data_IF_607444072873
#
_entry.id   IF_607444072873
#
_cell.length_a   1.000
_cell.length_b   1.000
_cell.length_c   1.000
_cell.angle_alpha   90.00
_cell.angle_beta   90.00
_cell.angle_gamma   90.00
#
_symmetry.space_group_name_H-M   'P 1'
#
loop_
_entity.id
_entity.type
_entity.pdbx_description
1 polymer ?
#
# COMPACT_ATOMS: atom_id res chain seq x y z
N UNK A 1 28.65 -39.09 -81.66
CA UNK A 1 29.69 -39.73 -81.21
C UNK A 1 29.27 -39.51 -79.52
N UNK A 2 29.23 -40.10 -78.44
CA UNK A 2 29.24 -40.26 -76.87
C UNK A 2 29.47 -38.71 -76.57
N UNK A 3 28.65 -38.21 -75.93
CA UNK A 3 29.34 -38.17 -74.53
C UNK A 3 28.14 -38.06 -73.08
N UNK A 4 27.45 -39.02 -71.95
CA UNK A 4 26.86 -38.61 -71.73
C UNK A 4 27.09 -37.77 -70.00
N UNK A 5 26.54 -36.45 -69.91
CA UNK A 5 26.62 -36.40 -68.82
C UNK A 5 25.50 -36.31 -67.25
N UNK A 6 26.06 -37.58 -66.09
CA UNK A 6 25.17 -37.61 -65.24
C UNK A 6 24.61 -36.29 -64.49
N UNK A 7 23.65 -36.18 -64.24
CA UNK A 7 23.59 -35.16 -63.43
C UNK A 7 22.93 -35.40 -61.66
N UNK A 8 23.80 -35.49 -60.66
CA UNK A 8 23.48 -36.00 -59.79
C UNK A 8 22.97 -34.82 -58.93
N UNK A 9 21.51 -35.22 -58.69
CA UNK A 9 20.38 -34.21 -57.50
C UNK A 9 20.50 -34.27 -56.38
N UNK A 10 20.92 -33.49 -55.89
CA UNK A 10 20.77 -33.69 -53.83
C UNK A 10 19.31 -32.82 -53.59
N UNK A 11 19.01 -34.21 -53.22
CA UNK A 11 17.96 -33.58 -52.08
C UNK A 11 18.39 -32.94 -50.85
N UNK A 12 17.95 -31.49 -50.11
CA UNK A 12 18.26 -31.28 -49.04
C UNK A 12 16.98 -31.56 -48.47
N UNK A 13 17.09 -32.30 -48.08
CA UNK A 13 15.76 -32.43 -46.83
C UNK A 13 15.99 -31.42 -45.48
N UNK A 14 15.05 -30.04 -45.82
CA UNK A 14 14.50 -29.39 -44.35
C UNK A 14 13.37 -29.83 -43.83
N UNK A 15 14.10 -30.61 -42.68
CA UNK A 15 13.44 -30.83 -41.34
C UNK A 15 12.91 -29.75 -40.51
N UNK A 16 11.60 -28.66 -41.26
CA UNK A 16 10.87 -27.77 -40.42
C UNK A 16 10.76 -28.23 -38.91
N UNK A 17 11.36 -27.74 -37.79
CA UNK A 17 11.18 -28.03 -36.78
C UNK A 17 10.00 -26.97 -36.50
N UNK A 18 8.88 -27.44 -35.98
CA UNK A 18 7.68 -26.58 -35.43
C UNK A 18 8.33 -26.45 -34.53
N UNK A 19 8.96 -24.91 -34.22
CA UNK A 19 8.66 -24.54 -32.49
C UNK A 19 7.22 -24.41 -32.25
N UNK A 20 6.99 -25.31 -31.04
CA UNK A 20 5.83 -24.36 -30.59
C UNK A 20 6.03 -23.42 -29.31
N UNK A 21 5.37 -22.24 -29.96
CA UNK A 21 5.72 -21.57 -29.51
C UNK A 21 4.64 -21.12 -28.12
N UNK A 22 5.11 -21.87 -27.39
CA UNK A 22 4.49 -21.34 -25.72
C UNK A 22 4.45 -20.25 -25.61
N UNK A 23 3.02 -19.93 -26.24
CA UNK A 23 2.68 -18.51 -25.54
C UNK A 23 2.78 -18.14 -23.58
N UNK A 24 3.92 -17.66 -23.01
CA UNK A 24 3.49 -17.15 -21.84
C UNK A 24 2.83 -16.42 -22.01
N UNK A 25 1.39 -16.80 -21.41
CA UNK A 25 -0.08 -15.77 -20.96
C UNK A 25 0.48 -14.99 -19.75
N UNK A 26 0.92 -13.38 -20.05
CA UNK A 26 1.13 -12.42 -19.38
C UNK A 26 -0.16 -12.34 -18.82
N UNK A 27 -0.21 -12.42 -17.91
CA UNK A 27 -1.28 -12.06 -16.69
C UNK A 27 -1.51 -10.65 -16.52
N UNK A 28 -1.79 -10.40 -17.54
CA UNK A 28 -2.01 -8.22 -17.63
C UNK A 28 -3.62 -8.57 -17.28
N UNK A 29 -4.05 -9.26 -16.88
CA UNK A 29 -6.12 -8.93 -16.74
C UNK A 29 -5.35 -7.67 -15.34
N UNK A 30 -6.12 -6.78 -15.70
CA UNK A 30 -6.73 -5.67 -14.67
C UNK A 30 -6.80 -6.28 -13.18
N UNK A 31 -6.21 -5.84 -11.86
CA UNK A 31 -6.87 -5.91 -10.67
C UNK A 31 -8.40 -5.53 -10.70
N UNK A 32 -9.22 -5.88 -9.49
CA UNK A 32 -10.18 -5.10 -9.34
C UNK A 32 -10.03 -3.69 -8.72
N UNK A 33 -9.23 -3.71 -7.82
CA UNK A 33 -8.55 -2.10 -7.58
C UNK A 33 -8.04 -1.27 -8.59
N UNK A 34 -7.65 -1.72 -9.68
CA UNK A 34 -7.35 -0.86 -11.16
C UNK A 34 -8.28 -0.79 -11.70
N UNK A 35 -9.52 -1.35 -11.44
CA UNK A 35 -11.21 -1.46 -12.39
C UNK A 35 -11.29 -0.51 -12.05
N UNK A 36 -11.62 0.17 -10.46
CA UNK A 36 -12.44 1.30 -10.39
C UNK A 36 -11.74 2.62 -10.77
N UNK A 37 -12.69 3.65 -10.82
CA UNK A 37 -12.35 4.84 -11.36
C UNK A 37 -10.77 5.63 -10.42
N UNK A 38 -10.36 6.00 -11.01
CA UNK A 38 -8.90 7.28 -10.07
C UNK A 38 -9.35 8.18 -10.38
N UNK A 39 -10.07 9.11 -9.66
CA UNK A 39 -10.22 10.59 -9.86
C UNK A 39 -9.67 11.61 -8.43
N UNK A 40 -9.57 12.56 -7.89
CA UNK A 40 -9.35 12.63 -6.63
C UNK A 40 -9.98 11.89 -5.43
N UNK A 41 -10.91 11.66 -5.54
CA UNK A 41 -11.74 10.68 -4.67
C UNK A 41 -12.60 9.59 -5.53
N UNK A 42 -12.72 8.24 -4.93
CA UNK A 42 -14.22 7.35 -5.02
C UNK A 42 -15.23 7.53 -4.53
N UNK A 43 -16.44 7.40 -5.18
CA UNK A 43 -17.31 7.16 -4.57
C UNK A 43 -18.11 5.93 -4.82
N UNK A 44 -18.30 5.34 -3.73
CA UNK A 44 -18.56 4.09 -2.75
C UNK A 44 -19.58 3.95 -2.35
N UNK A 45 -20.85 2.57 -2.20
CA UNK A 45 -21.81 2.20 -2.07
C UNK A 45 -21.48 1.07 -0.55
N UNK A 46 -21.42 0.97 -0.04
CA UNK A 46 -21.09 -0.31 1.11
C UNK A 46 -22.38 -0.54 2.00
N UNK A 47 -23.16 -1.76 1.63
CA UNK A 47 -24.52 -2.45 2.04
C UNK A 47 -24.14 -3.59 2.45
N UNK A 48 -24.31 -3.25 3.91
CA UNK A 48 -23.97 -4.73 5.05
C UNK A 48 -24.79 -4.62 6.22
N UNK A 49 -24.46 -5.79 7.28
CA UNK A 49 -25.12 -5.58 8.49
C UNK A 49 -23.84 -5.38 9.21
N UNK A 50 -24.36 -3.73 9.91
CA UNK A 50 -23.02 -2.91 10.17
C UNK A 50 -23.35 -3.44 11.43
N UNK A 51 -24.48 -3.70 12.41
CA UNK A 51 -24.87 -4.10 13.41
C UNK A 51 -23.72 -5.58 14.11
N UNK A 52 -24.03 -6.26 12.86
CA UNK A 52 -23.22 -7.29 13.21
C UNK A 52 -21.88 -7.60 12.84
N UNK A 53 -21.56 -6.59 12.16
CA UNK A 53 -19.75 -6.24 11.81
C UNK A 53 -18.97 -5.62 12.97
N UNK A 54 -19.78 -4.54 13.74
CA UNK A 54 -19.89 -4.04 14.85
C UNK A 54 -19.82 -5.11 16.37
N UNK A 55 -21.07 -6.01 16.42
CA UNK A 55 -20.47 -7.20 17.23
C UNK A 55 -19.46 -8.27 17.14
N UNK A 56 -19.07 -8.67 15.56
CA UNK A 56 -18.28 -9.26 15.43
C UNK A 56 -16.74 -8.60 15.41
N UNK A 57 -16.47 -7.28 15.62
CA UNK A 57 -15.45 -7.04 15.45
C UNK A 57 -13.94 -7.52 15.78
N UNK A 58 -14.04 -8.18 17.05
CA UNK A 58 -13.13 -9.25 17.67
C UNK A 58 -12.70 -10.60 16.66
N UNK A 59 -13.78 -11.29 15.79
CA UNK A 59 -13.75 -12.62 15.16
C UNK A 59 -13.05 -11.84 13.89
N UNK A 60 -12.87 -13.11 12.89
CA UNK A 60 -12.11 -13.17 11.82
C UNK A 60 -13.33 -13.35 10.75
N UNK A 61 -14.60 -13.51 11.13
CA UNK A 61 -15.82 -14.13 10.52
C UNK A 61 -16.16 -13.34 9.51
N UNK A 62 -16.41 -13.75 8.49
CA UNK A 62 -16.77 -12.74 6.92
C UNK A 62 -18.44 -13.15 7.16
N UNK A 63 -19.06 -11.60 6.90
CA UNK A 63 -20.30 -11.63 6.31
C UNK A 63 -20.59 -11.31 5.26
N UNK A 64 -22.02 -11.54 4.61
CA UNK A 64 -21.84 -10.90 3.46
C UNK A 64 -22.51 -9.38 3.12
N UNK A 65 -22.32 -8.70 1.95
CA UNK A 65 -22.03 -7.38 1.80
C UNK A 65 -21.93 -6.99 0.16
N UNK A 66 -22.51 -6.11 -0.16
CA UNK A 66 -22.74 -5.77 -1.19
C UNK A 66 -21.79 -4.79 -1.22
N UNK A 67 -21.03 -4.02 -2.75
CA UNK A 67 -20.12 -2.47 -3.34
C UNK A 67 -20.49 -2.19 -4.29
N UNK A 68 -20.87 -0.94 -4.65
CA UNK A 68 -20.90 -0.42 -5.92
C UNK A 68 -20.44 1.14 -5.80
N UNK A 69 -19.50 1.11 -7.05
CA UNK A 69 -18.64 1.74 -7.46
C UNK A 69 -18.91 2.30 -9.13
N UNK A 70 -18.13 3.47 -9.63
CA UNK A 70 -18.41 3.53 -11.27
C UNK A 70 -16.98 3.30 -11.20
N UNK A 71 -16.69 2.42 -12.17
CA UNK A 71 -15.63 1.72 -12.96
C UNK A 71 -14.55 3.19 -13.71
N UNK A 72 -13.24 2.70 -14.78
CA UNK A 72 -13.23 3.63 -15.33
C UNK A 72 -13.56 4.24 -16.28
N UNK A 73 -14.21 3.32 -16.89
CA UNK A 73 -15.13 3.61 -18.00
C UNK A 73 -16.59 4.52 -17.72
N UNK A 74 -16.84 5.17 -16.39
CA UNK A 74 -17.60 5.44 -15.99
C UNK A 74 -19.00 4.78 -16.12
N UNK A 75 -19.10 3.69 -15.70
CA UNK A 75 -19.94 2.54 -15.57
C UNK A 75 -20.17 2.31 -13.92
N UNK A 76 -21.63 1.95 -13.40
CA UNK A 76 -21.73 1.93 -12.58
C UNK A 76 -21.65 0.49 -12.48
N UNK A 77 -20.73 -0.08 -11.32
CA UNK A 77 -20.38 -1.57 -11.26
C UNK A 77 -21.17 -2.04 -9.85
N UNK A 78 -21.39 -3.03 -9.59
CA UNK A 78 -21.91 -3.78 -8.43
C UNK A 78 -21.66 -5.10 -8.32
N UNK A 79 -21.21 -5.40 -6.84
CA UNK A 79 -20.30 -6.53 -6.51
C UNK A 79 -21.11 -7.28 -5.46
N UNK A 80 -21.51 -8.40 -5.53
CA UNK A 80 -21.47 -9.15 -4.30
C UNK A 80 -20.18 -10.01 -4.00
N UNK A 81 -19.98 -9.28 -2.45
CA UNK A 81 -18.97 -9.74 -1.89
C UNK A 81 -19.03 -10.52 -0.46
N UNK A 82 -17.91 -10.81 0.43
CA UNK A 82 -17.62 -10.72 1.43
C UNK A 82 -17.01 -9.71 2.11
N UNK A 83 -16.73 -9.52 3.57
CA UNK A 83 -16.29 -8.44 3.93
C UNK A 83 -16.06 -8.87 5.32
N UNK A 84 -15.11 -8.64 6.62
CA UNK A 84 -14.87 -8.83 7.88
C UNK A 84 -14.25 -7.70 8.43
N UNK A 85 -13.80 -7.25 9.27
CA UNK A 85 -13.50 -6.35 10.59
C UNK A 85 -11.90 -6.84 10.34
N UNK A 86 -10.82 -6.43 10.62
CA UNK A 86 -9.25 -6.81 10.41
C UNK A 86 -8.82 -5.74 11.50
N UNK A 87 -7.30 -5.71 11.31
CA UNK A 87 -6.57 -5.03 12.41
C UNK A 87 -6.02 -5.71 14.06
N UNK A 88 -5.78 -5.32 14.61
CA UNK A 88 -5.85 -5.47 15.81
C UNK A 88 -5.82 -4.59 17.10
N UNK A 89 -5.25 -3.68 16.85
CA UNK A 89 -5.39 -2.20 17.54
C UNK A 89 -7.05 -1.82 17.14
N UNK A 90 -6.78 -0.81 16.07
CA UNK A 90 -8.31 -0.41 15.46
C UNK A 90 -9.68 -1.08 15.64
N UNK A 91 -9.32 -2.36 15.65
CA UNK A 91 -10.70 -3.13 15.77
C UNK A 91 -11.45 -3.14 16.89
N UNK A 92 -10.51 -3.11 17.86
CA UNK A 92 -10.99 -2.93 19.04
C UNK A 92 -11.72 -1.64 19.85
N UNK A 93 -10.64 -0.64 19.33
CA UNK A 93 -10.93 0.75 19.89
C UNK A 93 -11.80 1.88 18.72
N UNK A 94 -11.94 1.72 17.67
CA UNK A 94 -12.48 2.33 16.84
C UNK A 94 -13.95 2.22 16.92
N UNK A 95 -14.74 3.51 16.05
CA UNK A 95 -15.89 3.19 16.04
C UNK A 95 -16.75 2.51 14.62
N UNK A 96 -16.06 2.04 14.04
CA UNK A 96 -15.79 1.63 12.35
C UNK A 96 -14.30 0.87 12.30
N UNK A 97 -14.62 -0.49 12.40
CA UNK A 97 -13.08 -1.35 12.68
C UNK A 97 -12.73 -0.67 10.85
N UNK A 98 -11.49 -1.31 10.60
CA UNK A 98 -10.94 -1.12 9.15
C UNK A 98 -11.03 -3.29 8.67
N UNK A 99 -12.12 -2.59 7.39
CA UNK A 99 -12.35 -3.96 6.70
C UNK A 99 -10.92 -4.46 5.92
N UNK A 100 -11.94 -5.62 5.89
CA UNK A 100 -11.30 -6.57 4.47
C UNK A 100 -12.18 -7.10 3.62
N UNK A 101 -12.07 -6.30 2.43
CA UNK A 101 -13.13 -7.20 1.55
C UNK A 101 -12.55 -8.14 0.49
N UNK A 102 -13.52 -9.28 0.44
CA UNK A 102 -13.22 -10.41 -0.10
C UNK A 102 -13.93 -10.32 -1.64
N UNK A 103 -13.89 -10.51 -2.96
CA UNK A 103 -14.48 -10.42 -3.91
C UNK A 103 -14.42 -11.91 -4.19
N UNK A 104 -16.05 -12.29 -5.03
CA UNK A 104 -15.72 -13.30 -5.71
C UNK A 104 -14.84 -13.63 -6.89
N UNK A 105 -13.60 -14.55 -6.54
CA UNK A 105 -13.28 -14.70 -8.28
C UNK A 105 -13.39 -15.39 -9.12
N UNK A 106 -14.51 -16.42 -9.09
CA UNK A 106 -15.30 -16.57 -10.18
C UNK A 106 -15.83 -15.32 -10.88
N UNK A 107 -16.29 -14.70 -10.01
CA UNK A 107 -16.60 -12.88 -10.77
C UNK A 107 -16.35 -12.21 -11.33
N UNK A 108 -15.15 -11.82 -10.35
CA UNK A 108 -13.60 -11.30 -11.26
C UNK A 108 -13.59 -11.99 -12.79
N UNK A 109 -13.36 -12.92 -12.77
CA UNK A 109 -12.92 -13.93 -14.00
C UNK A 109 -13.79 -13.47 -15.11
N UNK A 110 -14.93 -13.24 -14.66
CA UNK A 110 -16.12 -13.11 -15.85
C UNK A 110 -15.84 -12.36 -16.15
N UNK A 111 -15.44 -10.91 -15.22
CA UNK A 111 -15.64 -9.69 -15.95
C UNK A 111 -14.43 -9.20 -16.36
N UNK A 112 -13.00 -10.63 -16.89
CA UNK A 112 -11.89 -10.41 -17.17
C UNK A 112 -10.79 -9.51 -16.89
N UNK A 113 -11.55 -9.72 -14.97
CA UNK A 113 -10.27 -9.08 -14.14
C UNK A 113 -9.27 -10.16 -13.22
N UNK A 114 -8.09 -9.83 -13.25
CA UNK A 114 -7.00 -10.94 -12.12
C UNK A 114 -7.76 -11.22 -11.01
N UNK A 115 -7.40 -12.55 -10.58
CA UNK A 115 -8.57 -13.51 -9.24
C UNK A 115 -7.50 -12.86 -8.17
N UNK A 116 -6.95 -11.80 -8.38
CA UNK A 116 -6.57 -10.66 -6.60
C UNK A 116 -7.96 -10.45 -6.32
N UNK A 117 -8.41 -10.89 -5.04
CA UNK A 117 -9.77 -10.91 -4.88
C UNK A 117 -10.25 -10.05 -3.17
N UNK A 118 -9.13 -9.76 -2.84
CA UNK A 118 -8.89 -8.96 -1.43
C UNK A 118 -8.55 -7.49 -1.63
N UNK A 119 -9.32 -6.54 -1.02
CA UNK A 119 -8.71 -5.25 -0.80
C UNK A 119 -8.78 -5.18 0.54
N UNK A 120 -8.35 -3.70 0.95
CA UNK A 120 -8.15 -3.36 2.29
C UNK A 120 -9.09 -2.18 2.11
N UNK A 121 -9.60 -1.85 3.14
CA UNK A 121 -10.41 -0.44 3.59
C UNK A 121 -10.09 -0.12 5.17
N UNK A 122 -9.40 0.84 5.03
CA UNK A 122 -9.22 1.58 6.09
C UNK A 122 -10.41 2.78 6.10
N UNK A 123 -10.64 2.48 7.39
CA UNK A 123 -12.22 3.69 7.93
C UNK A 123 -11.50 4.46 8.74
N UNK A 124 -12.47 5.57 9.15
CA UNK A 124 -12.47 6.39 10.15
C UNK A 124 -12.65 5.90 11.37
N UNK A 125 -11.65 6.14 12.28
CA UNK A 125 -11.67 5.27 13.42
C UNK A 125 -12.29 6.07 14.58
N UNK A 126 -12.22 7.57 14.88
CA UNK A 126 -12.80 8.11 15.15
C UNK A 126 -13.55 8.85 14.26
N UNK A 127 -14.87 9.18 15.26
CA UNK A 127 -16.17 10.06 14.57
C UNK A 127 -15.89 11.44 14.48
N UNK A 128 -16.09 12.32 13.80
CA UNK A 128 -16.13 14.11 13.09
C UNK A 128 -15.07 14.43 12.46
N UNK A 129 -14.74 15.59 12.99
CA UNK A 129 -13.48 16.27 11.71
C UNK A 129 -12.29 15.48 12.34
N UNK A 130 -12.01 14.87 13.37
CA UNK A 130 -10.42 14.82 13.76
C UNK A 130 -10.29 13.73 13.51
N UNK A 131 -11.34 12.70 13.26
CA UNK A 131 -11.00 11.35 12.28
C UNK A 131 -10.84 11.64 10.65
N UNK A 132 -11.50 12.34 10.62
CA UNK A 132 -11.24 12.58 9.04
C UNK A 132 -9.62 13.28 9.01
N UNK A 133 -9.43 14.40 9.69
CA UNK A 133 -7.84 14.30 9.65
C UNK A 133 -6.83 13.35 9.56
N UNK A 134 -7.13 12.70 10.65
CA UNK A 134 -6.28 11.57 10.62
C UNK A 134 -6.56 10.66 9.66
N UNK A 135 -7.48 10.11 9.00
CA UNK A 135 -7.02 9.26 7.72
C UNK A 135 -6.81 10.23 6.38
N UNK A 136 -7.13 11.35 6.44
CA UNK A 136 -6.36 12.31 5.40
C UNK A 136 -4.76 12.44 5.55
N UNK A 137 -4.44 12.51 6.70
CA UNK A 137 -2.65 12.22 6.94
C UNK A 137 -2.06 10.97 6.32
N UNK A 138 -2.99 10.25 6.92
CA UNK A 138 -2.50 8.44 6.90
C UNK A 138 -2.72 8.60 5.26
N UNK A 139 -3.55 9.32 4.65
CA UNK A 139 -3.60 8.49 3.59
C UNK A 139 -2.38 10.23 2.33
N UNK A 140 -1.92 10.76 2.88
CA UNK A 140 -1.17 11.36 2.49
C UNK A 140 0.31 11.24 2.75
N UNK A 141 0.18 10.16 4.06
CA UNK A 141 1.84 9.60 3.99
C UNK A 141 1.68 8.35 3.25
N UNK A 142 1.15 7.72 2.43
CA UNK A 142 1.31 6.59 1.30
C UNK A 142 1.40 7.30 0.11
N UNK A 143 0.74 8.74 -0.10
CA UNK A 143 1.27 9.58 -1.59
C UNK A 143 2.28 10.40 -1.33
N UNK A 144 3.14 10.06 0.15
CA UNK A 144 4.85 10.77 -0.13
C UNK A 144 5.71 9.84 -0.19
N UNK A 145 5.64 8.67 0.29
CA UNK A 145 6.29 7.39 0.07
C UNK A 145 6.77 7.08 -1.69
N UNK A 146 5.51 7.78 -1.88
CA UNK A 146 5.87 7.42 -3.53
C UNK A 146 6.25 7.82 -4.30
N UNK A 147 6.34 9.49 -3.96
CA UNK A 147 7.42 9.99 -4.31
C UNK A 147 9.26 9.97 -4.27
N UNK A 148 8.99 8.48 -3.26
CA UNK A 148 10.63 8.41 -2.63
C UNK A 148 10.99 7.38 -3.10
N UNK A 149 10.35 6.09 -3.02
CA UNK A 149 10.20 4.77 -3.43
C UNK A 149 9.39 4.70 -4.39
N UNK A 150 9.93 3.53 -5.24
CA UNK A 150 9.24 2.88 -6.01
C UNK A 150 8.68 1.75 -5.95
N UNK A 151 9.01 1.29 -4.61
CA UNK A 151 7.77 0.28 -4.11
C UNK A 151 6.86 0.99 -2.71
N UNK A 152 5.44 1.17 -3.06
CA UNK A 152 4.75 1.23 -2.52
C UNK A 152 3.46 0.37 -2.51
N UNK A 153 2.27 0.59 -1.49
CA UNK A 153 1.23 -0.07 -2.08
C UNK A 153 0.61 0.99 -2.59
N UNK A 154 -0.22 0.89 -3.52
CA UNK A 154 -1.36 1.55 -3.88
C UNK A 154 -2.63 1.40 -3.15
N UNK A 155 -2.82 3.29 -3.36
CA UNK A 155 -4.26 3.68 -1.78
C UNK A 155 -5.21 4.56 -2.94
N UNK A 156 -6.29 4.21 -2.68
CA UNK A 156 -7.81 5.13 -3.19
C UNK A 156 -8.46 6.30 -1.94
N UNK A 157 -8.44 7.47 -2.03
CA UNK A 157 -9.09 7.58 -1.14
C UNK A 157 -10.71 7.96 -1.66
N UNK A 158 -11.60 7.32 -0.73
CA UNK A 158 -12.75 6.86 -0.96
C UNK A 158 -13.73 7.54 -0.08
N UNK A 159 -15.13 8.01 -0.63
CA UNK A 159 -16.14 8.82 -0.12
C UNK A 159 -17.49 7.54 0.17
N UNK A 160 -17.33 7.05 1.27
CA UNK A 160 -18.45 5.58 1.20
C UNK A 160 -19.86 6.05 1.89
N UNK A 161 -20.81 5.72 0.85
CA UNK A 161 -22.47 5.67 1.23
C UNK A 161 -22.50 4.00 1.97
N UNK A 162 -22.71 4.16 3.60
CA UNK A 162 -22.65 3.23 4.08
C UNK A 162 -24.34 2.22 4.29
N UNK A 163 -24.70 1.66 3.88
CA UNK A 163 -26.02 1.03 4.34
C UNK A 163 -26.40 0.04 5.08
N UNK A 164 -27.28 0.13 6.29
CA UNK A 164 -27.68 -1.48 6.68
C UNK A 164 -28.33 -2.00 6.13
N UNK A 165 -28.38 -3.40 6.25
CA UNK A 165 -29.09 -4.67 5.46
C UNK A 165 -30.50 -4.76 6.68
N UNK A 166 -30.41 -4.59 7.63
CA UNK A 166 -31.20 -4.86 8.88
C UNK A 166 -32.40 -3.55 9.75
N UNK A 167 -31.29 -2.34 9.04
CA UNK A 167 -32.51 -1.33 9.43
C UNK A 167 -32.22 -0.19 8.34
N UNK A 168 -33.46 1.00 8.38
CA UNK A 168 -32.88 1.87 7.65
C UNK A 168 -31.73 3.15 7.85
N UNK A 169 -31.25 2.67 8.86
CA UNK A 169 -29.37 3.67 8.84
C UNK A 169 -28.56 3.70 8.15
N UNK A 170 -28.49 4.79 7.52
CA UNK A 170 -27.22 5.47 6.34
C UNK A 170 -26.47 6.19 7.12
N UNK A 171 -25.55 5.97 6.54
CA UNK A 171 -23.83 6.98 7.00
C UNK A 171 -23.11 7.25 5.79
N UNK A 172 -22.25 8.42 6.32
CA UNK A 172 -20.93 8.48 4.91
C UNK A 172 -20.09 8.43 5.65
N UNK A 173 -18.89 8.31 5.20
CA UNK A 173 -17.36 8.52 5.91
C UNK A 173 -16.76 8.24 5.17
N UNK A 174 -15.20 8.76 5.27
CA UNK A 174 -14.02 8.68 4.51
C UNK A 174 -13.46 7.15 4.74
N UNK A 175 -12.90 6.56 3.64
CA UNK A 175 -11.95 5.95 3.66
C UNK A 175 -10.65 5.82 2.85
N UNK A 176 -9.80 4.57 3.30
CA UNK A 176 -8.63 4.82 2.17
C UNK A 176 -8.86 2.82 1.73
N UNK A 177 -9.06 3.02 0.23
CA UNK A 177 -8.60 1.58 -0.12
C UNK A 177 -7.77 1.51 -0.77
N UNK A 178 -7.03 0.13 -0.25
CA UNK A 178 -5.83 -0.11 -0.37
C UNK A 178 -5.53 -1.40 -1.11
N UNK A 179 -4.80 -1.85 -1.94
CA UNK A 179 -4.06 -2.73 -2.68
C UNK A 179 -3.63 -3.95 -2.07
N UNK A 180 -4.11 -5.29 -1.71
CA UNK A 180 -3.55 -6.00 -0.97
C UNK A 180 -2.58 -6.48 -1.28
N UNK A 181 -1.21 -7.02 -0.31
CA UNK A 181 0.08 -6.80 -0.01
C UNK A 181 0.78 -7.82 -1.23
N UNK A 182 -0.17 -9.15 -1.52
CA UNK A 182 -0.19 -10.24 -2.27
C UNK A 182 -0.34 -9.30 -3.77
N UNK A 183 -1.13 -8.74 -4.09
CA UNK A 183 -1.07 -7.94 -5.76
C UNK A 183 -0.01 -7.15 -5.76
N UNK A 184 0.17 -6.31 -4.65
CA UNK A 184 1.84 -5.43 -4.56
C UNK A 184 2.79 -6.29 -5.18
N UNK A 185 2.82 -7.32 -4.35
CA UNK A 185 3.90 -8.17 -4.62
C UNK A 185 4.05 -9.05 -6.18
N UNK A 186 3.18 -9.08 -6.69
CA UNK A 186 2.89 -9.64 -7.73
C UNK A 186 3.10 -8.59 -9.31
N UNK A 187 2.80 -7.39 -8.74
CA UNK A 187 2.96 -6.23 -9.49
C UNK A 187 4.38 -6.05 -9.67
N UNK A 188 5.44 -5.93 -8.65
CA UNK A 188 6.62 -6.00 -8.32
C UNK A 188 7.30 -7.49 -8.91
N UNK A 189 6.50 -8.18 -9.82
CA UNK A 189 7.67 -9.46 -9.81
C UNK A 189 7.57 -10.49 -8.69
N UNK A 190 7.22 -10.11 -7.69
CA UNK A 190 7.62 -10.40 -6.36
C UNK A 190 7.10 -11.72 -5.71
N UNK A 191 7.25 -11.73 -4.57
CA UNK A 191 6.72 -12.69 -3.60
C UNK A 191 7.20 -12.15 -2.02
N UNK A 192 5.79 -11.83 -1.14
CA UNK A 192 6.17 -11.71 0.48
C UNK A 192 7.00 -13.01 0.74
N UNK A 193 7.83 -12.41 2.13
CA UNK A 193 8.48 -13.24 2.59
C UNK A 193 7.90 -12.47 4.54
N UNK A 194 6.71 -13.42 4.83
CA UNK A 194 6.97 -12.70 5.91
C UNK A 194 6.98 -13.32 6.99
N UNK A 195 7.98 -14.42 6.96
CA UNK A 195 8.64 -15.17 8.27
C UNK A 195 10.74 -15.36 7.66
N UNK A 196 10.24 -13.86 6.96
CA UNK A 196 12.18 -13.49 7.12
C UNK A 196 12.78 -12.26 8.41
N UNK A 197 12.16 -12.97 9.29
CA UNK A 197 13.18 -12.86 10.47
C UNK A 197 14.29 -12.45 10.34
N UNK A 198 15.21 -11.55 11.09
CA UNK A 198 16.68 -11.26 11.56
C UNK A 198 17.04 -11.21 10.28
N UNK A 199 16.85 -10.77 9.02
CA UNK A 199 17.65 -11.06 7.60
C UNK A 199 18.83 -10.11 7.86
N UNK A 200 19.76 -10.52 7.64
CA UNK A 200 21.09 -9.94 7.32
C UNK A 200 21.08 -9.05 6.16
N UNK A 201 21.93 -7.70 6.86
CA UNK A 201 21.95 -6.33 5.86
C UNK A 201 22.53 -6.91 4.61
N UNK A 202 23.79 -7.29 4.69
CA UNK A 202 24.59 -8.12 3.28
C UNK A 202 23.45 -8.67 2.25
N UNK A 203 22.32 -9.34 2.49
CA UNK A 203 21.27 -10.15 2.43
C UNK A 203 20.19 -8.76 1.43
N UNK A 204 20.11 -7.69 2.16
CA UNK A 204 19.32 -6.91 1.53
C UNK A 204 19.34 -5.98 0.88
N UNK A 205 18.52 -5.42 -0.51
CA UNK A 205 18.89 -3.95 -1.15
C UNK A 205 18.56 -2.88 -0.07
N UNK A 206 20.01 -1.79 0.28
CA UNK A 206 19.97 -1.29 1.46
C UNK A 206 19.78 -0.17 0.64
N UNK A 207 20.17 0.11 -0.62
CA UNK A 207 19.04 1.70 -0.77
C UNK A 207 17.88 1.62 -0.91
N UNK A 208 17.08 0.63 -1.11
CA UNK A 208 15.85 0.80 -0.82
C UNK A 208 15.30 0.63 0.65
N UNK A 209 16.15 0.31 1.73
CA UNK A 209 15.98 -0.56 2.86
C UNK A 209 16.50 1.01 3.73
N UNK A 210 17.29 2.05 3.04
CA UNK A 210 17.39 2.99 3.51
C UNK A 210 16.72 4.25 3.33
N UNK A 211 16.08 4.14 2.28
CA UNK A 211 14.54 5.17 1.96
C UNK A 211 13.56 4.60 2.46
N UNK A 212 13.02 3.23 2.90
CA UNK A 212 12.19 3.18 3.52
C UNK A 212 12.73 3.20 5.08
N UNK A 213 13.74 3.73 5.87
CA UNK A 213 13.86 3.96 7.27
C UNK A 213 13.65 5.40 7.30
N UNK A 214 14.41 6.02 6.50
CA UNK A 214 14.25 7.51 6.34
C UNK A 214 12.95 8.13 6.25
N UNK A 215 12.15 6.93 5.17
CA UNK A 215 10.62 7.82 5.34
C UNK A 215 10.18 7.51 6.51
N UNK A 216 10.03 6.51 7.15
CA UNK A 216 9.67 5.83 8.69
C UNK A 216 9.96 7.22 9.27
N UNK A 217 11.63 7.48 9.10
CA UNK A 217 11.66 8.54 10.67
C UNK A 217 11.02 10.39 10.04
N UNK A 218 10.79 10.48 8.49
CA UNK A 218 10.09 11.83 7.61
C UNK A 218 8.92 11.62 8.70
N UNK A 219 8.29 10.49 8.62
CA UNK A 219 6.98 10.70 9.03
C UNK A 219 6.90 10.42 10.98
N UNK A 220 7.80 10.35 11.10
CA UNK A 220 7.93 9.99 12.85
C UNK A 220 7.42 8.65 13.47
N UNK A 221 7.06 7.71 12.80
CA UNK A 221 6.97 6.30 13.03
C UNK A 221 7.67 5.72 13.62
N UNK A 222 7.77 5.41 14.91
CA UNK A 222 8.27 4.26 15.73
C UNK A 222 7.84 3.06 15.49
N UNK A 223 6.63 2.53 15.13
CA UNK A 223 5.77 1.18 15.41
C UNK A 223 6.35 0.63 14.28
N UNK A 224 7.34 -0.16 13.68
CA UNK A 224 7.69 -0.82 12.88
C UNK A 224 9.26 -1.89 13.44
N UNK A 225 9.39 -2.64 12.64
CA UNK A 225 10.44 -3.23 12.72
C UNK A 225 11.22 -4.36 11.91
N UNK A 226 12.22 -4.17 11.03
CA UNK A 226 13.04 -4.64 10.06
C UNK A 226 13.52 -6.66 10.65
N UNK A 227 13.77 -6.35 11.76
CA UNK A 227 13.95 -7.77 12.17
C UNK A 227 12.94 -8.41 12.22
N UNK A 228 11.70 -7.91 12.64
CA UNK A 228 10.40 -8.74 13.05
C UNK A 228 9.46 -8.88 11.85
N UNK A 229 9.95 -8.15 10.82
CA UNK A 229 8.82 -7.70 9.56
C UNK A 229 7.46 -7.04 9.83
N UNK A 230 7.49 -6.01 11.09
CA UNK A 230 6.41 -5.38 11.57
C UNK A 230 6.21 -4.10 11.13
N UNK A 231 4.79 -3.77 10.07
CA UNK A 231 4.29 -2.89 9.59
C UNK A 231 5.49 -2.63 8.53
N UNK A 232 6.03 -3.45 8.28
CA UNK A 232 6.77 -3.39 6.09
C UNK A 232 6.60 -4.83 5.89
N UNK A 233 6.76 -4.68 4.76
CA UNK A 233 6.37 -5.92 3.90
C UNK A 233 8.07 -5.71 3.18
N UNK A 234 8.26 -7.36 3.57
CA UNK A 234 9.60 -7.61 2.73
C UNK A 234 9.24 -8.40 0.92
N UNK A 235 9.37 -7.65 -0.13
CA UNK A 235 9.50 -8.30 -1.11
C UNK A 235 11.23 -8.79 -1.68
N UNK A 236 10.49 -10.06 -2.03
CA UNK A 236 11.68 -11.29 -2.43
C UNK A 236 10.97 -11.56 -4.19
N UNK A 237 12.34 -11.08 -4.90
CA UNK A 237 12.11 -11.21 -6.26
C UNK A 237 12.65 -12.55 -7.11
N UNK A 238 11.98 -12.92 -8.28
CA UNK A 238 12.30 -13.78 -8.67
C UNK A 238 13.04 -14.40 -9.77
N UNK A 239 13.77 -13.20 -9.83
CA UNK A 239 15.09 -13.07 -10.79
C UNK A 239 16.82 -13.13 -9.90
N UNK A 240 16.38 -12.86 -8.66
CA UNK A 240 17.39 -13.08 -7.64
C UNK A 240 17.89 -11.42 -7.30
N UNK A 241 17.48 -10.90 -7.51
CA UNK A 241 17.57 -9.14 -7.19
C UNK A 241 17.15 -9.45 -5.36
N UNK A 242 18.18 -8.68 -4.81
CA UNK A 242 18.29 -8.81 -2.93
C UNK A 242 16.57 -7.86 -3.04
N UNK A 243 16.51 -8.44 -1.85
CA UNK A 243 14.89 -8.04 -0.71
C UNK A 243 14.95 -6.93 -0.83
N UNK A 244 13.56 -6.06 -0.92
CA UNK A 244 13.33 -4.77 -0.45
C UNK A 244 11.92 -5.19 0.75
N UNK A 245 12.19 -4.00 1.26
CA UNK A 245 11.53 -3.54 2.43
C UNK A 245 10.44 -2.35 1.84
N UNK A 246 9.57 -2.65 2.51
CA UNK A 246 7.72 -1.70 1.79
C UNK A 246 7.47 -1.42 3.17
N UNK A 247 7.41 0.18 3.81
CA UNK A 247 6.76 0.24 4.36
C UNK A 247 5.11 0.57 4.50
N UNK A 248 4.81 0.38 5.70
CA UNK A 248 2.96 0.16 5.66
C UNK A 248 2.46 0.59 6.94
N UNK A 249 0.91 0.72 7.46
CA UNK A 249 0.37 1.09 8.47
C UNK A 249 0.63 2.28 9.30
N UNK A 250 0.88 3.63 8.86
CA UNK A 250 1.36 4.75 8.87
C UNK A 250 0.01 5.59 10.50
N UNK A 251 -0.70 4.70 10.75
CA UNK A 251 -1.57 5.40 11.73
C UNK A 251 -0.51 6.02 13.15
N UNK A 252 0.15 5.16 13.22
CA UNK A 252 0.76 5.20 15.05
C UNK A 252 2.03 6.12 14.16
N UNK A 253 2.24 7.50 13.32
CA UNK A 253 2.91 8.15 12.78
C UNK A 253 3.04 9.53 13.33
N UNK A 254 3.96 9.83 13.95
CA UNK A 254 3.54 11.90 14.08
C UNK A 254 3.08 12.70 13.23
N UNK A 255 3.57 11.99 11.63
CA UNK A 255 2.93 12.89 10.92
C UNK A 255 1.18 12.81 10.96
N UNK A 256 0.84 11.53 11.42
CA UNK A 256 -0.69 11.64 11.64
C UNK A 256 -0.98 12.26 12.13
N UNK A 257 -0.39 11.75 13.99
CA UNK A 257 -0.49 12.33 14.87
C UNK A 257 -2.03 11.97 15.27
N UNK A 258 -2.72 10.87 15.60
CA UNK A 258 -4.05 10.42 15.71
C UNK A 258 -3.99 10.69 17.27
N UNK A 259 -4.97 10.83 18.13
CA UNK A 259 -5.33 10.99 19.44
C UNK A 259 -5.26 9.51 20.01
N UNK A 260 -5.43 8.54 19.40
CA UNK A 260 -5.24 7.72 20.12
C UNK A 260 -3.53 6.68 19.96
N UNK A 261 -2.75 7.34 19.01
CA UNK A 261 -1.25 6.87 18.88
C UNK A 261 -0.82 7.25 20.40
N UNK A 262 -0.01 6.27 20.60
CA UNK A 262 0.81 6.73 22.07
C UNK A 262 2.24 6.57 21.31
N UNK A 263 3.47 7.68 21.97
CA UNK A 263 4.91 7.67 22.10
C UNK A 263 5.20 5.92 21.95
N UNK A 264 6.61 5.51 21.51
CA UNK A 264 7.07 4.20 21.64
C UNK A 264 7.81 4.69 22.98
N UNK A 265 7.49 3.38 24.05
CA UNK A 265 8.30 3.49 25.35
C UNK A 265 9.67 2.83 25.64
N UNK A 266 9.89 2.32 24.44
CA UNK A 266 11.23 1.84 23.98
C UNK A 266 12.65 3.16 24.15
N UNK A 267 11.83 4.06 23.69
CA UNK A 267 12.96 4.96 23.10
C UNK A 267 12.65 6.41 23.96
N UNK A 268 12.06 5.80 24.98
CA UNK A 268 11.90 7.24 26.11
C UNK A 268 11.08 8.75 25.52
N UNK A 269 10.30 8.83 24.01
CA UNK A 269 9.66 9.14 23.71
C UNK A 269 8.98 10.18 24.77
N UNK A 270 8.50 11.58 24.50
CA UNK A 270 7.72 12.36 25.39
C UNK A 270 6.25 12.80 24.21
N UNK A 271 6.66 12.07 23.05
CA UNK A 271 5.50 13.02 22.39
C UNK A 271 5.53 12.27 20.76
N UNK A 272 4.39 12.18 20.31
CA UNK A 272 4.59 10.68 19.15
C UNK A 272 5.29 11.94 17.72
N UNK A 273 4.78 13.28 18.14
CA UNK A 273 5.82 13.73 17.11
C UNK A 273 7.13 13.74 17.00
N UNK A 274 7.67 12.93 18.26
CA UNK A 274 9.17 13.14 18.22
C UNK A 274 9.99 11.95 17.31
N UNK A 275 11.15 12.27 16.75
CA UNK A 275 11.80 11.00 15.80
C UNK A 275 12.85 10.34 16.57
N UNK A 276 13.04 9.05 16.18
CA UNK A 276 13.95 8.71 16.35
C UNK A 276 14.26 7.57 14.83
N UNK A 277 15.46 7.76 14.57
CA UNK A 277 15.96 7.37 12.88
C UNK A 277 16.28 5.98 13.39
N UNK A 278 15.53 5.14 13.56
CA UNK A 278 15.80 3.91 12.88
C UNK A 278 16.32 2.65 11.98
N UNK A 279 17.28 2.09 11.77
CA UNK A 279 17.70 1.68 10.56
C UNK A 279 18.87 0.31 10.94
N UNK A 280 19.82 -0.22 10.01
CA UNK A 280 20.31 -0.95 9.87
C UNK A 280 21.80 0.02 9.61
N UNK A 281 22.35 1.34 9.40
CA UNK A 281 22.87 1.37 9.30
C UNK A 281 23.84 2.08 11.05
N UNK A 282 25.38 2.50 10.90
CA UNK A 282 25.73 2.87 11.62
C UNK A 282 25.99 4.01 12.15
N UNK A 283 25.89 4.46 10.75
CA UNK A 283 25.87 6.52 10.35
C UNK A 283 25.46 7.17 9.57
N UNK A 284 25.43 8.35 9.90
CA UNK A 284 24.90 8.86 8.88
C UNK A 284 25.27 9.36 7.17
N UNK A 285 26.85 8.91 7.00
CA UNK A 285 27.28 8.78 6.12
C UNK A 285 26.69 7.92 4.79
N UNK A 286 26.61 6.65 5.29
CA UNK A 286 25.80 5.32 4.59
C UNK A 286 24.49 6.11 4.49
N UNK A 287 23.81 6.75 4.36
CA UNK A 287 22.37 7.42 4.18
C UNK A 287 22.73 8.91 3.22
N UNK A 288 24.10 8.88 3.17
CA UNK A 288 23.69 10.53 2.29
C UNK A 288 23.15 10.93 0.84
N UNK A 289 23.16 9.49 0.18
CA UNK A 289 22.58 9.37 -0.65
C UNK A 289 20.73 9.45 -1.03
N UNK A 290 20.28 8.58 0.23
CA UNK A 290 19.02 8.53 0.60
C UNK A 290 18.77 10.22 1.35
N UNK A 291 19.66 10.38 1.79
CA UNK A 291 19.16 12.28 2.79
C UNK A 291 18.75 13.22 0.97
N UNK A 292 20.14 13.08 0.45
CA UNK A 292 20.17 14.41 -0.77
C UNK A 292 18.62 13.48 -2.14
N UNK A 293 18.16 12.38 -2.09
CA UNK A 293 17.25 12.00 -2.66
C UNK A 293 15.92 12.50 -2.32
N UNK A 294 15.70 12.46 -0.87
CA UNK A 294 14.65 13.08 0.13
C UNK A 294 14.43 14.69 0.11
N UNK A 295 15.78 15.22 0.08
CA UNK A 295 15.90 16.60 -0.45
C UNK A 295 15.71 17.18 -1.51
N UNK A 296 15.60 16.79 -2.72
CA UNK A 296 15.55 16.82 -4.04
C UNK A 296 14.03 16.76 -4.38
N UNK A 297 12.96 16.36 -3.08
CA UNK A 297 12.02 15.96 -3.24
C UNK A 297 11.37 16.72 -2.43
N UNK A 298 12.03 17.34 -1.87
CA UNK A 298 11.13 18.68 -0.78
C UNK A 298 9.82 19.28 -0.83
N UNK A 299 10.31 20.47 -2.64
CA UNK A 299 9.38 21.01 -2.74
C UNK A 299 8.30 20.43 -3.26
N UNK A 300 8.41 18.92 -3.60
CA UNK A 300 7.13 17.99 -3.99
C UNK A 300 6.41 17.60 -3.42
N UNK A 301 7.00 17.21 -2.12
CA UNK A 301 6.22 17.00 -0.94
C UNK A 301 5.36 18.02 -0.16
N UNK A 302 5.93 19.23 -0.41
CA UNK A 302 5.30 20.61 0.22
C UNK A 302 4.08 20.87 -0.27
N UNK A 303 4.04 20.85 -2.03
CA UNK A 303 3.23 21.30 -2.79
C UNK A 303 2.01 19.97 -2.57
N UNK A 304 2.11 18.52 -2.56
CA UNK A 304 1.73 17.83 -2.92
C UNK A 304 0.29 17.88 -1.32
N UNK A 305 0.86 18.46 -0.47
CA UNK A 305 0.49 18.74 0.95
C UNK A 305 -0.53 19.85 0.65
N UNK A 306 0.39 20.71 0.77
CA UNK A 306 -0.32 22.54 0.01
C UNK A 306 -2.10 22.20 -0.96
N UNK A 307 -1.23 21.40 -1.68
CA UNK A 307 -2.69 21.11 -2.87
C UNK A 307 -3.81 19.91 -2.64
N UNK A 308 -3.42 19.12 -1.58
CA UNK A 308 -4.34 18.84 -1.06
C UNK A 308 -5.71 18.87 -0.01
N UNK A 309 -6.62 19.45 -0.86
CA UNK A 309 -8.07 20.45 0.06
C UNK A 309 -8.85 19.32 0.66
N UNK A 310 -9.14 18.29 0.73
CA UNK A 310 -9.49 16.99 1.23
C UNK A 310 -9.19 17.16 2.97
N UNK A 311 -8.01 17.71 3.19
CA UNK A 311 -7.50 18.00 4.67
C UNK A 311 -7.32 19.38 4.88
N UNK A 312 -7.61 19.82 5.59
CA UNK A 312 -8.39 21.29 6.40
C UNK A 312 -6.76 22.14 6.26
N UNK A 313 -7.14 23.81 6.15
CA UNK A 313 -6.26 24.46 5.68
C UNK A 313 -5.05 24.51 7.05
N UNK A 314 -5.31 24.23 8.19
CA UNK A 314 -4.99 24.08 9.43
C UNK A 314 -3.77 22.74 9.91
N UNK A 315 -4.70 21.53 8.98
CA UNK A 315 -3.66 20.31 9.03
C UNK A 315 -2.75 20.61 8.28
N UNK A 316 -2.88 21.25 6.83
CA UNK A 316 -2.04 21.59 5.58
C UNK A 316 -0.65 22.13 6.52
N UNK A 317 -1.18 23.01 6.91
CA UNK A 317 -0.09 24.08 7.58
C UNK A 317 0.58 23.38 8.52
N UNK A 318 -0.12 22.43 9.40
CA UNK A 318 0.76 21.76 10.12
C UNK A 318 1.40 20.29 9.59
N UNK A 319 1.21 19.67 8.44
CA UNK A 319 2.01 19.10 8.09
C UNK A 319 3.06 19.53 7.03
N UNK A 320 2.69 20.40 6.66
CA UNK A 320 3.79 21.21 5.90
C UNK A 320 4.77 21.71 7.24
N UNK A 321 4.90 22.30 8.28
CA UNK A 321 5.21 22.55 9.45
C UNK A 321 6.25 21.12 9.74
N UNK A 322 5.33 20.24 10.23
CA UNK A 322 5.99 18.52 10.66
C UNK A 322 6.97 18.53 9.14
N UNK A 323 6.63 17.89 8.14
CA UNK A 323 7.65 17.55 7.10
C UNK A 323 8.30 18.33 7.10
N UNK A 324 8.57 19.93 7.06
CA UNK A 324 10.06 20.79 6.99
C UNK A 324 10.46 20.35 8.18
N UNK A 325 10.15 20.64 9.49
CA UNK A 325 11.27 20.19 10.48
C UNK A 325 11.88 19.05 10.11
N UNK A 326 11.56 18.03 9.49
CA UNK A 326 12.44 16.56 9.45
C UNK A 326 13.41 16.64 8.45
N UNK A 327 13.06 18.09 7.37
CA UNK A 327 14.12 18.30 6.46
C UNK A 327 15.36 19.13 6.63
N UNK A 328 14.96 20.20 8.36
CA UNK A 328 16.03 20.87 9.49
C UNK A 328 16.61 20.11 10.07
N UNK A 329 15.80 18.52 10.42
CA UNK A 329 16.67 17.65 11.26
C UNK A 329 17.83 16.93 10.14
N UNK A 330 17.79 17.13 8.98
CA UNK A 330 18.67 16.43 8.25
C UNK A 330 20.33 17.07 8.19
N UNK A 331 19.88 18.16 8.48
CA UNK A 331 21.17 18.82 8.94
C UNK A 331 22.37 18.99 9.72
N UNK A 332 21.43 18.19 10.78
CA UNK A 332 22.18 17.61 12.42
C UNK A 332 22.51 16.13 12.17
N UNK A 333 23.70 15.14 12.84
CA UNK A 333 23.32 13.83 13.39
C UNK A 333 21.59 13.54 13.45
N UNK A 334 21.64 12.64 13.16
CA UNK A 334 19.93 11.80 13.47
C UNK A 334 20.37 11.35 14.70
N UNK A 335 19.00 11.97 15.43
CA UNK A 335 19.39 10.77 16.89
C UNK A 335 18.78 8.76 16.27
N UNK A 336 19.38 8.55 17.21
CA UNK A 336 19.13 6.73 17.29
C UNK A 336 19.29 6.59 18.47
N UNK A 337 18.26 4.92 18.64
CA UNK A 337 17.46 4.72 20.02
C UNK A 337 19.33 4.62 20.85
#
# INVERSE_FOLDING_TARGET
MSLKRSFFTLAVFLLGTSVLLYSQKNDTAKTIFDFMAIGESLEMELNTDLTLLKDQKKTNEYQPATISFTDGAGQVQKWDIKLRSRGKFRRRICILPPLKLNFNKGDLQKAGLAKDDELKLITHCVEGYEGKEFLMREYLAYKLLALVSPYSLKVHLVEIKYRDTKSKARSTGWGILMEDEASMAKRYGAKLCDDCFSTPKDSLNMEQVNIACLFEYMIGNTDWSIQMVRNMKMLKFKDGSKPVMVPYDFDFSGFVNASYALPNADYKLTSIRERIFLSMTENDAEIASTKALFESKRQEMVDLIKGFKALSAAGRNDAVSYINSFFESLKQPLRRP
#
